data_IF_511018935459
#
_entry.id   IF_511018935459
#
_cell.length_a   1.000
_cell.length_b   1.000
_cell.length_c   1.000
_cell.angle_alpha   90.00
_cell.angle_beta   90.00
_cell.angle_gamma   90.00
#
_symmetry.space_group_name_H-M   'P 1'
#
loop_
_entity.id
_entity.type
_entity.pdbx_description
1 polymer ?
#
# COMPACT_ATOMS: atom_id res chain seq x y z
N UNK A 1 41.67 76.30 -123.14
CA UNK A 1 42.09 76.94 -122.23
C UNK A 1 41.90 76.19 -120.50
N UNK A 2 40.70 75.72 -120.54
CA UNK A 2 40.34 75.07 -119.19
C UNK A 2 41.43 73.71 -118.85
N UNK A 3 41.92 73.17 -119.58
CA UNK A 3 42.73 72.03 -120.14
C UNK A 3 44.27 71.93 -119.31
N UNK A 4 45.10 73.68 -119.80
CA UNK A 4 46.11 73.92 -118.89
C UNK A 4 45.94 74.26 -117.61
N UNK A 5 44.94 74.89 -117.51
CA UNK A 5 44.70 75.11 -115.57
C UNK A 5 44.87 73.92 -115.29
N UNK A 6 44.14 73.02 -115.46
CA UNK A 6 43.71 71.60 -114.80
C UNK A 6 45.05 71.21 -114.41
N UNK A 7 45.74 70.96 -115.62
CA UNK A 7 47.24 69.90 -115.45
C UNK A 7 48.24 70.92 -114.61
N UNK A 8 48.25 72.56 -114.67
CA UNK A 8 48.31 73.01 -113.85
C UNK A 8 48.64 73.02 -112.05
N UNK A 9 47.17 72.89 -112.23
CA UNK A 9 46.79 72.15 -110.70
C UNK A 9 47.13 70.75 -110.22
N UNK A 10 46.83 69.68 -110.55
CA UNK A 10 47.34 68.80 -110.91
C UNK A 10 49.14 68.72 -110.42
N UNK A 11 50.24 68.92 -111.30
CA UNK A 11 51.25 69.37 -111.15
C UNK A 11 51.75 69.91 -109.71
N UNK A 12 50.69 70.80 -109.29
CA UNK A 12 51.18 71.95 -108.34
C UNK A 12 50.66 70.76 -106.71
N UNK A 13 49.42 70.19 -107.18
CA UNK A 13 49.41 68.99 -105.81
C UNK A 13 50.83 67.96 -105.97
N UNK A 14 50.92 67.63 -106.80
CA UNK A 14 51.90 66.52 -106.71
C UNK A 14 53.05 67.09 -106.59
N UNK A 15 53.42 68.37 -106.92
CA UNK A 15 54.66 68.91 -106.36
C UNK A 15 54.39 69.37 -104.63
N UNK A 16 53.57 69.73 -104.21
CA UNK A 16 52.94 69.88 -102.67
C UNK A 16 53.35 68.05 -102.13
N UNK A 17 52.74 67.47 -102.69
CA UNK A 17 52.90 65.91 -102.53
C UNK A 17 54.18 65.22 -102.28
N UNK A 18 54.81 65.77 -103.24
CA UNK A 18 56.62 65.72 -102.82
C UNK A 18 56.97 66.00 -101.82
N UNK A 19 56.96 67.99 -102.02
CA UNK A 19 57.53 68.40 -101.46
C UNK A 19 57.02 68.14 -99.73
N UNK A 20 56.05 67.57 -99.08
CA UNK A 20 55.42 67.33 -97.81
C UNK A 20 56.49 65.79 -98.04
N UNK A 21 56.55 64.97 -98.71
CA UNK A 21 57.23 63.52 -98.65
C UNK A 21 58.53 64.00 -98.36
N UNK A 22 59.58 64.83 -99.34
CA UNK A 22 60.74 65.52 -98.74
C UNK A 22 61.02 65.88 -97.48
N UNK A 23 60.15 66.81 -97.11
CA UNK A 23 59.75 67.31 -95.72
C UNK A 23 59.93 66.29 -94.69
N UNK A 24 59.36 65.15 -94.80
CA UNK A 24 59.47 64.20 -93.97
C UNK A 24 60.43 63.38 -94.40
N UNK A 25 61.42 63.62 -94.62
CA UNK A 25 62.95 63.21 -94.58
C UNK A 25 63.81 63.18 -95.96
N UNK A 26 64.57 63.95 -96.68
CA UNK A 26 65.79 63.46 -97.50
C UNK A 26 66.92 64.70 -97.46
N UNK A 27 67.52 64.90 -96.20
CA UNK A 27 68.30 65.89 -96.13
C UNK A 27 69.38 65.66 -94.98
N UNK A 28 69.35 65.47 -94.61
CA UNK A 28 70.26 64.56 -93.08
C UNK A 28 70.57 63.27 -93.06
N UNK A 29 71.81 63.06 -92.54
CA UNK A 29 71.63 61.45 -91.84
C UNK A 29 71.68 61.23 -90.81
N UNK A 30 70.53 61.68 -90.22
CA UNK A 30 69.37 61.75 -89.32
C UNK A 30 68.53 61.22 -89.56
N UNK A 31 68.00 61.55 -90.70
CA UNK A 31 66.85 60.95 -91.18
C UNK A 31 65.92 60.09 -91.08
N UNK A 32 66.26 58.98 -90.99
CA UNK A 32 66.34 57.73 -90.43
C UNK A 32 64.83 57.32 -89.78
N UNK A 33 65.38 58.25 -88.36
CA UNK A 33 65.25 58.19 -87.25
C UNK A 33 63.53 58.63 -87.09
N UNK A 34 63.73 59.91 -87.74
CA UNK A 34 62.52 61.01 -87.64
C UNK A 34 61.75 60.35 -88.64
N UNK A 35 61.99 59.70 -89.80
CA UNK A 35 60.99 59.16 -90.53
C UNK A 35 59.92 57.92 -89.85
N UNK A 36 60.66 57.13 -89.33
CA UNK A 36 60.42 55.95 -88.41
C UNK A 36 59.25 56.34 -87.37
N UNK A 37 59.07 57.88 -86.73
CA UNK A 37 58.31 58.46 -85.67
C UNK A 37 57.67 58.57 -86.52
N UNK A 38 57.58 59.32 -87.52
CA UNK A 38 56.37 59.90 -88.69
C UNK A 38 55.35 59.04 -89.09
N UNK A 39 55.80 57.43 -89.32
CA UNK A 39 55.19 56.83 -89.82
C UNK A 39 54.35 56.35 -88.71
N UNK A 40 54.13 56.53 -87.46
CA UNK A 40 53.56 55.63 -86.57
C UNK A 40 51.65 56.68 -86.79
N UNK A 41 51.86 57.52 -87.08
CA UNK A 41 50.92 58.76 -87.30
C UNK A 41 49.97 58.02 -88.58
N UNK A 42 48.20 58.08 -88.03
CA UNK A 42 48.04 56.91 -89.36
C UNK A 42 47.76 57.97 -90.43
N UNK A 43 47.88 58.82 -90.80
CA UNK A 43 47.64 60.12 -91.48
C UNK A 43 48.86 60.05 -92.72
N UNK A 44 49.96 59.40 -92.06
CA UNK A 44 51.39 59.27 -93.15
C UNK A 44 51.52 58.25 -93.65
N UNK A 45 50.63 57.17 -93.24
CA UNK A 45 50.53 55.83 -94.30
C UNK A 45 49.36 56.12 -95.41
N UNK A 46 48.91 56.83 -95.81
CA UNK A 46 48.13 57.46 -96.34
C UNK A 46 48.67 58.07 -97.70
N UNK A 47 49.44 58.97 -97.49
CA UNK A 47 50.83 60.19 -98.32
C UNK A 47 51.05 59.43 -99.49
N UNK A 48 51.67 57.89 -99.43
CA UNK A 48 52.27 57.53 -100.55
C UNK A 48 50.60 56.87 -101.60
N UNK A 49 49.76 56.33 -100.79
CA UNK A 49 48.92 56.07 -102.27
C UNK A 49 48.10 57.38 -102.56
N UNK A 50 47.61 58.53 -102.05
CA UNK A 50 47.41 59.82 -102.93
C UNK A 50 48.08 60.09 -103.99
N UNK A 51 49.66 59.94 -103.44
CA UNK A 51 50.66 60.04 -104.93
C UNK A 51 50.27 59.25 -105.70
N UNK A 52 50.18 58.15 -105.70
CA UNK A 52 50.19 57.05 -106.74
C UNK A 52 48.73 57.34 -107.71
N UNK A 53 47.65 57.97 -106.77
CA UNK A 53 46.29 58.14 -107.80
C UNK A 53 46.57 59.32 -108.32
N UNK A 54 46.95 60.53 -107.93
CA UNK A 54 47.18 61.57 -108.50
C UNK A 54 48.05 61.47 -109.43
N UNK A 55 49.19 60.97 -109.36
CA UNK A 55 50.17 60.37 -110.69
C UNK A 55 49.53 59.63 -111.70
N UNK A 56 48.64 59.15 -111.56
CA UNK A 56 48.24 57.90 -112.64
C UNK A 56 46.91 59.28 -113.17
N UNK A 57 46.46 59.89 -112.83
CA UNK A 57 45.54 60.57 -113.14
C UNK A 57 46.03 61.82 -113.74
N UNK A 58 47.35 62.57 -114.16
CA UNK A 58 48.06 63.07 -114.54
C UNK A 58 48.80 62.93 -116.18
N UNK A 59 49.07 60.81 -115.95
CA UNK A 59 49.30 60.66 -116.90
C UNK A 59 48.07 60.26 -117.82
N UNK A 60 46.73 59.88 -117.03
CA UNK A 60 45.65 60.15 -118.03
C UNK A 60 45.75 60.51 -118.92
N UNK A 61 45.78 62.05 -117.96
CA UNK A 61 45.05 63.49 -118.63
C UNK A 61 46.52 64.29 -119.77
N UNK A 62 47.78 63.88 -119.61
CA UNK A 62 48.82 64.43 -120.98
C UNK A 62 48.90 63.32 -122.26
N UNK A 63 48.66 62.20 -121.73
CA UNK A 63 49.25 61.01 -122.90
C UNK A 63 47.68 60.34 -123.07
N UNK A 64 46.43 60.59 -123.58
CA UNK A 64 44.87 60.47 -124.40
C UNK A 64 45.66 59.50 -125.37
N UNK A 65 45.48 58.68 -125.79
CA UNK A 65 45.43 57.45 -126.68
C UNK A 65 45.45 58.15 -128.28
N UNK A 66 45.15 59.16 -128.06
CA UNK A 66 45.09 59.83 -129.55
C UNK A 66 46.29 60.14 -130.16
N UNK A 67 46.69 60.71 -128.86
CA UNK A 67 48.40 61.70 -128.87
C UNK A 67 49.30 60.53 -128.81
N UNK A 68 49.23 59.40 -128.55
CA UNK A 68 50.32 58.63 -128.59
C UNK A 68 50.53 57.86 -129.92
N UNK A 69 49.06 57.76 -130.48
CA UNK A 69 49.22 57.64 -131.78
C UNK A 69 49.59 58.43 -133.13
N UNK A 70 49.43 59.50 -132.73
CA UNK A 70 50.16 60.57 -133.60
C UNK A 70 51.43 60.76 -133.82
N UNK A 71 52.23 60.42 -132.04
CA UNK A 71 53.38 60.82 -132.06
C UNK A 71 54.41 59.74 -132.65
N UNK A 72 53.87 58.56 -132.47
CA UNK A 72 54.77 57.18 -133.39
C UNK A 72 54.64 57.70 -134.95
N UNK A 73 54.17 58.39 -135.41
CA UNK A 73 53.96 58.87 -136.90
C UNK A 73 54.91 60.07 -137.51
N UNK A 74 54.84 61.40 -136.56
CA UNK A 74 55.39 62.09 -137.05
C UNK A 74 57.04 62.41 -136.55
N UNK A 75 57.25 61.79 -135.05
CA UNK A 75 58.75 61.67 -134.95
C UNK A 75 58.89 60.80 -134.32
N UNK A 76 59.76 59.40 -134.11
CA UNK A 76 60.00 58.03 -133.24
C UNK A 76 61.21 59.13 -132.42
N UNK A 77 61.71 59.61 -133.06
CA UNK A 77 62.98 60.18 -131.54
C UNK A 77 62.57 60.71 -130.23
N UNK A 78 61.35 61.83 -130.53
CA UNK A 78 60.68 62.19 -129.03
C UNK A 78 59.85 61.07 -128.56
N UNK A 79 59.28 59.86 -128.95
CA UNK A 79 58.59 58.76 -128.24
C UNK A 79 59.86 58.13 -127.58
N UNK A 80 60.96 57.90 -128.31
CA UNK A 80 62.09 57.37 -127.27
C UNK A 80 62.44 58.07 -126.32
N UNK A 81 62.64 59.49 -126.00
CA UNK A 81 62.85 60.13 -124.97
C UNK A 81 61.64 60.23 -124.20
N UNK A 82 60.50 60.66 -124.46
CA UNK A 82 59.80 60.00 -123.79
C UNK A 82 59.62 58.96 -123.13
N UNK A 83 59.36 57.76 -123.59
CA UNK A 83 59.40 56.52 -122.88
C UNK A 83 61.14 56.03 -122.09
N UNK A 84 61.59 57.01 -122.17
CA UNK A 84 63.25 57.09 -121.26
C UNK A 84 63.08 57.90 -120.04
N UNK A 85 62.44 59.11 -120.37
CA UNK A 85 61.52 59.86 -119.13
C UNK A 85 60.02 58.95 -118.43
N UNK A 86 59.65 58.44 -119.61
CA UNK A 86 58.80 57.61 -118.36
C UNK A 86 59.43 56.34 -117.62
N UNK A 87 60.22 55.51 -118.85
CA UNK A 87 61.06 54.71 -117.17
C UNK A 87 61.99 55.08 -116.27
N UNK A 88 62.52 56.66 -116.77
CA UNK A 88 62.98 57.50 -115.36
C UNK A 88 62.35 57.27 -114.06
N UNK A 89 61.01 58.32 -114.72
CA UNK A 89 59.79 58.36 -113.38
C UNK A 89 59.24 57.24 -113.01
N UNK A 90 59.14 56.29 -113.91
CA UNK A 90 58.87 54.91 -112.96
C UNK A 90 59.91 54.12 -112.17
N UNK A 91 61.04 54.60 -112.19
CA UNK A 91 62.39 53.71 -111.86
C UNK A 91 62.14 54.79 -110.39
N UNK A 92 62.42 56.29 -110.61
CA UNK A 92 61.95 57.03 -109.83
C UNK A 92 60.90 56.87 -108.31
N UNK A 93 59.68 55.98 -108.91
CA UNK A 93 59.30 55.96 -108.02
C UNK A 93 59.22 54.32 -107.24
N UNK A 94 59.77 53.58 -108.12
CA UNK A 94 60.12 52.33 -107.80
C UNK A 94 61.12 52.38 -106.62
N UNK A 95 61.68 53.15 -106.84
CA UNK A 95 62.61 53.47 -105.73
C UNK A 95 62.09 54.30 -104.41
N UNK A 96 61.36 54.93 -104.79
CA UNK A 96 60.69 55.70 -103.78
C UNK A 96 60.09 54.50 -103.24
N UNK A 97 59.26 53.68 -103.35
CA UNK A 97 58.24 52.66 -102.82
C UNK A 97 59.21 51.42 -101.86
N UNK A 98 60.29 51.05 -103.21
CA UNK A 98 61.25 49.88 -102.41
C UNK A 98 60.95 50.26 -100.92
N UNK A 99 61.65 51.59 -100.32
CA UNK A 99 61.58 52.26 -99.26
C UNK A 99 60.98 51.31 -97.93
N UNK A 100 59.70 51.22 -98.65
CA UNK A 100 58.00 51.59 -97.57
C UNK A 100 57.53 49.62 -97.69
N UNK A 101 58.02 48.83 -98.81
CA UNK A 101 57.85 47.57 -98.61
C UNK A 101 58.13 46.90 -97.30
N UNK A 102 59.37 46.80 -96.38
CA UNK A 102 59.48 46.12 -95.14
C UNK A 102 58.06 47.07 -93.98
N UNK A 103 57.76 48.37 -93.94
CA UNK A 103 56.71 48.54 -93.34
C UNK A 103 55.74 48.18 -93.33
N UNK A 104 54.60 47.87 -94.62
CA UNK A 104 53.60 47.10 -94.35
C UNK A 104 53.86 45.63 -93.68
N UNK A 105 54.44 45.02 -93.61
CA UNK A 105 54.54 43.86 -92.72
C UNK A 105 54.50 44.00 -91.48
N UNK A 106 53.54 43.21 -90.06
CA UNK A 106 53.61 43.51 -89.35
C UNK A 106 55.54 43.98 -88.38
N UNK A 107 55.27 44.74 -87.63
CA UNK A 107 56.61 44.80 -86.94
C UNK A 107 56.92 43.52 -86.06
N UNK A 108 58.02 42.64 -86.31
CA UNK A 108 58.34 41.58 -85.52
C UNK A 108 58.09 42.37 -83.62
N UNK A 109 58.61 43.16 -83.60
CA UNK A 109 58.54 44.21 -82.34
C UNK A 109 57.39 44.72 -81.59
N UNK A 110 56.18 44.28 -82.25
CA UNK A 110 55.01 44.55 -82.21
C UNK A 110 54.36 43.44 -81.17
N UNK A 111 54.64 42.17 -81.98
CA UNK A 111 54.26 40.62 -81.68
C UNK A 111 54.98 40.36 -80.65
N UNK A 112 56.59 40.36 -80.54
CA UNK A 112 57.23 40.00 -79.48
C UNK A 112 56.33 40.75 -77.93
N UNK A 113 56.03 42.22 -77.85
CA UNK A 113 55.35 42.92 -76.44
C UNK A 113 54.47 42.18 -76.69
N UNK A 114 53.39 41.97 -77.33
CA UNK A 114 52.34 41.42 -77.34
C UNK A 114 52.12 39.96 -76.55
N UNK A 115 53.03 38.86 -76.79
CA UNK A 115 53.29 37.76 -76.69
C UNK A 115 54.18 38.13 -75.40
N UNK A 116 55.03 38.76 -74.96
CA UNK A 116 55.37 39.05 -74.24
C UNK A 116 54.26 39.64 -72.38
N UNK A 117 52.96 40.51 -72.74
CA UNK A 117 52.37 40.74 -72.27
C UNK A 117 51.09 39.52 -72.44
N UNK A 118 50.58 38.73 -72.86
CA UNK A 118 50.03 37.92 -72.45
C UNK A 118 50.64 36.80 -72.25
N UNK A 119 52.18 36.64 -71.45
CA UNK A 119 52.64 35.59 -70.77
C UNK A 119 53.03 36.27 -69.54
N UNK A 120 52.99 37.47 -69.20
CA UNK A 120 52.57 38.15 -67.54
C UNK A 120 51.33 38.14 -67.70
N UNK A 121 50.07 38.23 -68.19
CA UNK A 121 48.82 37.91 -68.02
C UNK A 121 48.42 36.91 -67.11
N UNK A 122 49.49 35.83 -68.40
CA UNK A 122 49.24 33.98 -67.67
C UNK A 122 50.29 33.81 -66.28
N UNK A 123 51.10 34.40 -65.62
CA UNK A 123 51.87 34.62 -64.61
C UNK A 123 50.79 35.17 -63.66
N UNK A 124 50.29 36.55 -63.35
CA UNK A 124 49.30 36.67 -63.42
C UNK A 124 47.90 35.83 -62.87
N UNK A 125 47.90 35.32 -63.50
CA UNK A 125 46.45 34.38 -63.84
C UNK A 125 46.90 33.27 -62.92
N UNK A 126 47.89 32.55 -62.52
CA UNK A 126 48.73 31.54 -61.98
C UNK A 126 48.67 31.78 -60.49
N UNK A 127 49.65 32.93 -60.49
CA UNK A 127 49.32 33.30 -58.84
C UNK A 127 48.40 33.63 -58.13
N UNK A 128 47.84 34.44 -59.09
CA UNK A 128 46.06 34.71 -58.07
C UNK A 128 44.92 33.32 -58.02
N UNK A 129 45.55 32.16 -58.71
CA UNK A 129 45.25 30.99 -58.62
C UNK A 129 45.49 30.33 -57.66
N UNK A 130 46.93 30.12 -57.09
CA UNK A 130 47.86 30.23 -56.19
C UNK A 130 47.47 31.26 -54.77
N UNK A 131 47.30 32.36 -54.43
CA UNK A 131 46.72 33.31 -53.70
C UNK A 131 45.26 32.81 -53.10
N UNK A 132 44.37 32.52 -54.35
CA UNK A 132 43.01 32.05 -53.67
C UNK A 132 43.06 30.67 -52.86
N UNK A 133 43.81 29.76 -53.64
CA UNK A 133 43.83 28.18 -53.01
C UNK A 133 44.54 28.80 -51.75
N UNK A 134 45.91 29.30 -51.45
CA UNK A 134 46.14 29.42 -49.96
C UNK A 134 44.97 30.30 -49.14
N UNK A 135 44.14 31.01 -49.38
CA UNK A 135 43.24 32.12 -48.82
C UNK A 135 42.54 30.94 -48.21
N UNK A 136 42.09 29.42 -49.08
CA UNK A 136 41.00 28.58 -49.07
C UNK A 136 41.54 27.79 -47.42
N UNK A 137 42.93 26.97 -48.07
CA UNK A 137 43.90 26.35 -46.56
C UNK A 137 43.59 27.12 -45.39
N UNK A 138 44.03 28.65 -45.25
CA UNK A 138 43.81 29.76 -44.05
C UNK A 138 42.38 29.64 -43.66
N UNK A 139 41.74 30.11 -44.66
CA UNK A 139 40.06 29.34 -43.47
C UNK A 139 39.83 28.79 -43.12
N UNK A 140 40.49 27.19 -44.18
CA UNK A 140 40.20 25.85 -43.11
C UNK A 140 40.63 25.92 -41.72
N UNK A 141 42.38 26.17 -41.70
CA UNK A 141 42.86 26.04 -40.59
C UNK A 141 42.25 27.39 -39.45
N UNK A 142 41.78 28.66 -39.77
CA UNK A 142 41.18 29.34 -39.15
C UNK A 142 39.69 29.10 -38.16
N UNK A 143 38.96 28.20 -39.40
CA UNK A 143 38.29 27.29 -38.76
C UNK A 143 38.39 25.83 -37.72
N UNK A 144 39.54 25.53 -37.90
CA UNK A 144 39.99 24.14 -36.88
C UNK A 144 40.14 25.14 -35.82
N UNK A 145 40.71 26.19 -35.61
CA UNK A 145 41.78 27.26 -34.46
C UNK A 145 40.34 27.38 -33.49
N UNK A 146 38.81 27.76 -34.24
CA UNK A 146 38.30 28.21 -33.82
C UNK A 146 37.07 27.48 -32.63
N UNK A 147 37.41 25.86 -33.81
CA UNK A 147 36.65 24.68 -33.16
C UNK A 147 37.52 24.29 -31.66
N UNK A 148 38.94 24.15 -31.86
CA UNK A 148 39.69 23.61 -30.93
C UNK A 148 39.69 24.80 -29.94
N UNK A 149 39.62 26.49 -30.33
CA UNK A 149 39.18 27.16 -28.94
C UNK A 149 38.22 26.60 -28.17
N UNK A 150 36.73 26.45 -28.79
CA UNK A 150 35.73 26.06 -28.04
C UNK A 150 35.35 24.84 -27.64
N UNK A 151 36.67 23.55 -27.87
CA UNK A 151 36.73 22.71 -27.31
C UNK A 151 37.51 23.57 -25.82
N UNK A 152 38.30 24.23 -26.25
CA UNK A 152 39.66 24.45 -24.97
C UNK A 152 38.47 24.97 -23.93
N UNK A 153 37.42 26.07 -24.56
CA UNK A 153 36.73 26.61 -23.11
C UNK A 153 36.04 25.91 -22.75
N UNK A 154 35.26 24.61 -23.16
CA UNK A 154 34.48 23.35 -22.60
C UNK A 154 35.74 22.76 -21.58
N UNK A 155 36.56 22.56 -22.24
CA UNK A 155 37.75 21.51 -20.98
C UNK A 155 38.07 22.67 -20.00
N UNK A 156 38.21 23.93 -20.05
CA UNK A 156 37.99 25.05 -18.42
C UNK A 156 36.90 24.97 -18.10
N UNK A 157 35.54 24.83 -18.46
CA UNK A 157 34.25 25.02 -17.98
C UNK A 157 34.66 23.45 -17.12
N UNK A 158 34.29 22.22 -17.53
CA UNK A 158 34.58 20.99 -16.99
C UNK A 158 35.16 20.74 -16.33
N UNK A 159 36.38 21.40 -16.08
CA UNK A 159 37.97 21.42 -15.29
C UNK A 159 37.34 22.78 -13.91
N UNK A 160 37.03 23.53 -13.74
CA UNK A 160 36.14 24.45 -12.63
C UNK A 160 34.90 23.69 -12.11
N UNK A 161 34.01 22.99 -12.50
CA UNK A 161 32.92 22.07 -12.09
C UNK A 161 34.08 20.63 -11.24
N UNK A 162 34.66 20.35 -12.11
CA UNK A 162 35.67 19.01 -11.20
C UNK A 162 36.04 19.87 -9.81
N UNK A 163 36.98 21.27 -9.90
CA UNK A 163 37.33 21.65 -8.69
C UNK A 163 36.98 21.96 -8.04
N UNK A 164 35.49 22.01 -8.31
CA UNK A 164 33.98 22.74 -7.40
C UNK A 164 33.91 21.35 -6.47
N UNK A 165 33.62 20.39 -7.27
CA UNK A 165 33.09 19.26 -6.41
C UNK A 165 34.77 18.11 -5.58
N UNK A 166 35.40 18.85 -6.29
CA UNK A 166 36.61 18.16 -5.18
C UNK A 166 36.95 18.89 -4.02
N UNK A 167 36.35 20.20 -4.02
CA UNK A 167 36.38 21.14 -2.97
C UNK A 167 35.07 20.54 -2.11
N UNK A 168 34.21 20.36 -2.75
CA UNK A 168 32.66 19.78 -1.98
C UNK A 168 33.16 18.94 -1.00
N UNK A 169 33.71 17.62 -1.74
CA UNK A 169 34.49 16.55 -1.26
C UNK A 169 35.17 16.91 -0.41
N UNK A 170 36.32 17.71 -0.20
CA UNK A 170 37.01 17.57 0.36
C UNK A 170 36.80 18.54 2.13
N UNK A 171 35.06 19.39 1.55
CA UNK A 171 34.82 19.74 2.82
C UNK A 171 33.90 19.18 3.48
N UNK A 172 32.89 18.08 2.71
CA UNK A 172 32.19 17.01 3.53
C UNK A 172 32.76 15.89 4.44
N UNK A 173 32.20 16.03 5.82
CA UNK A 173 32.68 15.23 6.63
C UNK A 173 31.82 13.73 6.42
N UNK A 174 32.60 12.91 5.68
CA UNK A 174 32.16 11.48 5.34
C UNK A 174 31.69 10.77 6.57
N UNK A 175 32.59 10.97 7.65
CA UNK A 175 33.16 10.42 9.42
C UNK A 175 31.65 10.70 10.03
N UNK A 176 31.04 12.17 10.25
CA UNK A 176 30.47 12.76 10.98
C UNK A 176 28.98 12.18 9.95
N UNK A 177 29.19 12.08 9.04
CA UNK A 177 27.68 11.26 7.98
C UNK A 177 27.73 9.83 8.32
N UNK A 178 28.63 9.29 8.57
CA UNK A 178 28.53 7.84 8.99
C UNK A 178 28.18 7.63 10.53
N UNK A 179 28.64 8.47 11.43
CA UNK A 179 28.35 8.69 12.85
C UNK A 179 27.01 8.67 13.34
N UNK A 180 26.87 9.67 12.02
CA UNK A 180 25.04 9.99 12.35
C UNK A 180 23.75 9.16 11.53
N UNK A 181 24.56 8.52 10.84
CA UNK A 181 23.89 6.78 10.19
C UNK A 181 23.94 5.97 11.11
N UNK A 182 24.75 5.81 11.92
CA UNK A 182 25.07 4.55 12.82
C UNK A 182 24.65 4.97 13.90
N UNK A 183 24.44 6.17 14.75
CA UNK A 183 23.43 6.70 16.05
C UNK A 183 22.33 6.39 15.17
N UNK A 184 21.78 7.18 14.13
CA UNK A 184 20.48 6.71 13.94
C UNK A 184 19.73 5.61 14.17
N UNK A 185 20.42 4.15 13.59
CA UNK A 185 20.52 2.61 13.40
C UNK A 185 20.72 2.43 14.81
N UNK A 186 21.43 2.76 15.90
CA UNK A 186 21.04 2.21 17.19
C UNK A 186 20.17 2.94 17.98
N UNK A 187 19.70 4.00 17.37
CA UNK A 187 17.93 4.71 17.98
C UNK A 187 16.98 3.79 17.40
N UNK A 188 17.37 3.50 16.05
CA UNK A 188 15.93 2.62 15.24
C UNK A 188 15.75 1.23 16.39
N UNK A 189 17.04 0.60 16.32
CA UNK A 189 16.76 -0.74 17.11
C UNK A 189 16.28 -0.77 18.39
N UNK A 190 16.89 0.64 19.13
CA UNK A 190 16.03 0.73 20.30
C UNK A 190 14.65 1.15 20.23
N UNK A 191 14.13 1.60 19.26
CA UNK A 191 12.69 1.60 19.12
C UNK A 191 11.77 0.81 19.01
N UNK A 192 12.58 0.20 17.20
CA UNK A 192 12.15 -1.13 17.36
C UNK A 192 11.96 -2.36 18.29
N UNK A 193 13.26 -2.21 19.59
CA UNK A 193 12.90 -3.40 20.31
C UNK A 193 12.02 -3.06 21.69
N UNK A 194 11.24 -1.58 21.86
CA UNK A 194 10.28 -0.91 22.34
C UNK A 194 9.11 -1.60 21.52
N UNK A 195 9.08 -1.50 20.00
CA UNK A 195 7.87 -1.65 19.69
C UNK A 195 7.77 -3.26 19.65
N UNK A 196 8.25 -3.88 19.91
CA UNK A 196 8.32 -5.61 20.31
C UNK A 196 7.51 -6.00 21.47
N UNK A 197 8.35 -5.05 22.69
CA UNK A 197 7.80 -5.04 23.81
C UNK A 197 5.85 -4.64 24.10
N UNK A 198 6.06 -3.63 23.25
CA UNK A 198 4.55 -3.24 23.25
C UNK A 198 3.47 -3.73 22.47
N UNK A 199 3.94 -4.54 21.58
CA UNK A 199 2.77 -5.62 20.99
C UNK A 199 2.99 -6.75 21.48
N UNK A 200 4.13 -7.10 22.54
CA UNK A 200 3.42 -8.23 23.62
C UNK A 200 2.95 -8.29 24.20
N UNK A 201 2.87 -6.87 25.03
CA UNK A 201 1.84 -6.57 26.44
C UNK A 201 0.66 -6.07 25.55
N UNK A 202 0.20 -5.98 24.35
CA UNK A 202 -0.83 -5.57 23.96
C UNK A 202 -1.55 -6.86 23.34
N UNK A 203 -0.51 -8.15 22.91
CA UNK A 203 -1.40 -9.48 23.10
C UNK A 203 -1.68 -9.75 24.70
N UNK A 204 -0.35 -10.17 25.58
CA UNK A 204 -1.30 -10.24 27.00
C UNK A 204 -2.51 -9.60 27.79
N UNK A 205 -2.83 -8.01 27.04
CA UNK A 205 -3.48 -7.57 27.75
C UNK A 205 -5.12 -8.24 27.05
N UNK A 206 -4.91 -8.49 25.57
CA UNK A 206 -6.09 -9.09 25.13
C UNK A 206 -6.26 -10.26 25.68
N UNK A 207 -5.55 -11.29 25.80
CA UNK A 207 -5.50 -12.30 26.27
C UNK A 207 -6.55 -12.29 27.77
N UNK A 208 -5.86 -11.43 28.48
CA UNK A 208 -6.83 -10.89 29.66
C UNK A 208 -8.18 -10.75 29.77
N UNK A 209 -8.55 -9.30 29.09
CA UNK A 209 -9.66 -9.35 28.36
C UNK A 209 -10.36 -10.36 27.86
N UNK A 210 -10.38 -11.03 26.92
CA UNK A 210 -10.58 -12.23 27.16
C UNK A 210 -11.23 -13.44 27.69
N UNK A 211 -10.25 -13.77 28.84
CA UNK A 211 -10.52 -14.32 30.24
C UNK A 211 -11.40 -13.51 30.72
N UNK A 212 -11.53 -12.41 31.35
CA UNK A 212 -12.25 -11.64 31.85
C UNK A 212 -13.58 -11.84 31.05
N UNK A 213 -13.91 -11.30 29.66
CA UNK A 213 -15.28 -11.73 29.32
C UNK A 213 -15.95 -12.69 28.73
N UNK A 214 -14.48 -14.51 29.09
CA UNK A 214 -15.20 -15.51 29.13
C UNK A 214 -15.90 -15.58 30.98
N UNK A 215 -15.07 -15.01 32.18
CA UNK A 215 -15.91 -15.19 33.40
C UNK A 215 -16.89 -14.36 33.43
N UNK A 216 -17.13 -13.15 32.42
CA UNK A 216 -18.40 -12.32 32.88
C UNK A 216 -19.52 -13.14 32.05
N UNK A 217 -19.39 -13.96 31.37
CA UNK A 217 -20.35 -14.88 30.53
C UNK A 217 -20.65 -16.15 31.23
N UNK A 218 -19.68 -16.52 32.26
CA UNK A 218 -19.89 -17.40 33.07
C UNK A 218 -21.20 -17.03 34.39
N UNK A 219 -20.51 -16.03 34.95
CA UNK A 219 -21.58 -15.27 35.83
C UNK A 219 -22.71 -14.63 35.44
N UNK A 220 -22.91 -14.40 34.42
CA UNK A 220 -24.03 -13.98 33.84
C UNK A 220 -25.12 -15.46 33.60
N UNK A 221 -24.41 -16.53 33.20
CA UNK A 221 -25.38 -17.76 33.00
C UNK A 221 -25.64 -17.91 34.43
N UNK A 222 -24.67 -18.25 35.34
CA UNK A 222 -25.10 -18.69 37.20
C UNK A 222 -26.04 -17.57 37.49
N UNK A 223 -25.94 -16.51 37.38
CA UNK A 223 -27.05 -15.24 38.19
C UNK A 223 -28.53 -15.79 37.25
N UNK A 224 -28.63 -15.81 35.86
CA UNK A 224 -29.41 -16.35 35.28
C UNK A 224 -30.68 -17.38 35.19
N UNK A 225 -29.47 -18.85 35.73
CA UNK A 225 -30.10 -20.08 36.46
C UNK A 225 -30.67 -19.59 38.23
N UNK A 226 -29.34 -19.24 38.79
CA UNK A 226 -30.24 -18.62 40.28
C UNK A 226 -31.20 -17.51 40.04
N UNK A 227 -31.62 -16.83 39.32
CA UNK A 227 -33.11 -15.64 38.59
C UNK A 227 -34.24 -16.73 38.89
N UNK A 228 -34.00 -18.01 37.55
CA UNK A 228 -35.19 -18.99 37.43
C UNK A 228 -35.29 -19.92 39.16
N UNK A 229 -34.53 -20.17 39.84
CA UNK A 229 -34.51 -21.57 40.76
C UNK A 229 -35.27 -20.51 42.04
N UNK A 230 -35.08 -18.79 42.29
CA UNK A 230 -35.84 -18.28 43.00
C UNK A 230 -37.04 -18.18 43.37
N UNK A 231 -37.68 -18.22 42.14
CA UNK A 231 -39.20 -18.47 42.16
C UNK A 231 -39.80 -19.82 42.43
N UNK A 232 -39.13 -20.39 41.48
CA UNK A 232 -39.69 -22.23 42.23
C UNK A 232 -39.42 -22.42 43.31
N UNK A 233 -38.17 -22.18 44.08
CA UNK A 233 -38.27 -22.30 45.40
C UNK A 233 -39.44 -21.77 46.42
N UNK A 234 -39.81 -20.43 46.06
CA UNK A 234 -40.63 -19.53 46.58
C UNK A 234 -42.29 -20.27 46.46
N UNK A 235 -42.27 -20.56 45.38
CA UNK A 235 -43.60 -21.55 44.95
C UNK A 235 -43.28 -23.04 45.87
N UNK A 236 -42.46 -23.41 45.67
CA UNK A 236 -42.43 -24.78 46.29
C UNK A 236 -42.61 -24.47 48.31
N UNK A 237 -41.90 -23.88 48.90
CA UNK A 237 -42.13 -23.02 50.09
C UNK A 237 -43.54 -23.01 50.69
N UNK A 238 -44.17 -22.09 49.67
CA UNK A 238 -45.64 -21.48 49.53
C UNK A 238 -46.41 -22.89 49.45
N UNK A 239 -46.41 -23.73 48.47
CA UNK A 239 -47.20 -25.13 48.42
C UNK A 239 -47.04 -26.39 49.68
N UNK A 240 -45.58 -26.21 50.25
CA UNK A 240 -45.55 -26.90 51.46
C UNK A 240 -46.00 -26.26 53.03
N UNK A 241 -45.97 -24.77 53.43
CA UNK A 241 -46.57 -24.36 54.31
C UNK A 241 -47.96 -24.75 53.92
N UNK A 242 -48.95 -24.49 52.53
CA UNK A 242 -49.96 -24.71 52.48
C UNK A 242 -50.36 -25.84 52.85
N UNK A 243 -49.72 -27.06 52.36
CA UNK A 243 -49.75 -29.06 52.46
C UNK A 243 -50.10 -28.80 54.40
N UNK A 244 -48.83 -28.24 54.93
CA UNK A 244 -48.34 -28.47 56.31
C UNK A 244 -49.74 -27.98 57.22
N UNK A 245 -49.95 -26.61 56.55
CA UNK A 245 -51.18 -26.03 56.99
C UNK A 245 -52.72 -26.73 57.04
N UNK A 246 -52.95 -27.23 55.72
CA UNK A 246 -54.20 -28.07 55.73
C UNK A 246 -53.65 -29.18 56.76
N UNK A 247 -52.77 -30.00 56.90
CA UNK A 247 -52.56 -31.48 57.11
C UNK A 247 -52.51 -31.04 59.11
N UNK A 248 -52.40 -29.85 59.49
CA UNK A 248 -52.26 -29.14 60.89
C UNK A 248 -53.80 -28.90 61.16
N UNK A 249 -54.64 -28.52 59.98
CA UNK A 249 -56.22 -28.21 60.19
C UNK A 249 -57.13 -29.90 60.14
N UNK A 250 -56.51 -30.75 59.36
CA UNK A 250 -56.99 -32.11 59.24
C UNK A 250 -56.72 -32.65 60.72
N UNK A 251 -55.68 -32.42 61.81
CA UNK A 251 -55.35 -32.99 62.78
C UNK A 251 -56.04 -32.48 63.74
N UNK A 252 -56.59 -31.48 63.59
CA UNK A 252 -57.46 -30.44 64.45
C UNK A 252 -58.00 -30.91 64.37
N UNK A 253 -59.14 -31.30 63.44
CA UNK A 253 -60.40 -31.26 63.52
C UNK A 253 -60.73 -32.87 64.08
N UNK A 254 -59.56 -33.64 63.45
CA UNK A 254 -59.56 -35.01 63.76
C UNK A 254 -59.49 -35.38 65.51
N UNK A 255 -58.71 -34.77 65.96
CA UNK A 255 -58.64 -34.40 67.26
C UNK A 255 -59.65 -33.88 68.38
N UNK A 256 -60.01 -32.68 67.92
CA UNK A 256 -61.16 -31.89 68.10
C UNK A 256 -62.90 -32.81 68.19
N UNK A 257 -62.76 -34.08 67.27
CA UNK A 257 -64.08 -34.84 67.14
C UNK A 257 -63.92 -35.98 68.40
N UNK A 258 -62.37 -36.84 67.82
CA UNK A 258 -61.87 -37.92 68.68
C UNK A 258 -62.16 -37.68 70.75
N UNK A 259 -61.56 -36.05 71.14
CA UNK A 259 -61.37 -35.66 72.45
C UNK A 259 -62.72 -35.80 73.32
N UNK A 260 -63.59 -35.07 72.23
CA UNK A 260 -64.88 -34.85 73.33
C UNK A 260 -65.16 -36.15 73.71
N UNK A 261 -65.49 -37.45 72.86
CA UNK A 261 -66.71 -37.97 73.34
C UNK A 261 -65.75 -39.30 74.27
N UNK A 262 -64.25 -39.36 73.93
CA UNK A 262 -63.48 -39.93 75.52
C UNK A 262 -63.38 -38.99 76.89
N UNK A 263 -63.85 -37.74 76.58
CA UNK A 263 -64.04 -36.95 77.49
C UNK A 263 -65.41 -37.34 78.17
N UNK A 264 -66.09 -37.46 77.81
CA UNK A 264 -67.64 -37.65 77.88
C UNK A 264 -67.62 -39.32 78.79
N UNK A 265 -67.01 -40.07 77.81
CA UNK A 265 -67.02 -41.50 78.60
C UNK A 265 -66.21 -41.73 79.71
N UNK A 266 -64.99 -40.93 80.20
CA UNK A 266 -63.79 -40.68 81.32
C UNK A 266 -65.27 -39.90 82.28
N UNK A 267 -66.12 -39.44 81.99
CA UNK A 267 -66.97 -38.01 83.02
C UNK A 267 -67.71 -39.68 83.48
N UNK A 268 -68.39 -40.40 82.28
CA UNK A 268 -69.02 -41.48 82.97
C UNK A 268 -68.90 -42.37 83.51
N UNK A 269 -67.71 -43.02 83.12
CA UNK A 269 -66.51 -43.69 83.85
C UNK A 269 -66.74 -43.12 85.57
N UNK A 270 -66.08 -41.78 85.46
CA UNK A 270 -66.12 -41.21 86.89
C UNK A 270 -67.46 -41.10 87.77
N UNK A 271 -68.37 -40.60 87.22
CA UNK A 271 -69.87 -40.83 88.06
C UNK A 271 -70.34 -42.67 88.37
N UNK A 272 -70.36 -42.88 87.50
CA UNK A 272 -69.95 -44.68 87.82
C UNK A 272 -69.74 -45.10 88.73
N UNK A 273 -68.29 -45.24 89.23
CA UNK A 273 -66.87 -45.28 89.85
C UNK A 273 -67.66 -44.32 91.36
N UNK A 274 -68.30 -43.43 91.34
CA UNK A 274 -68.60 -42.06 92.40
C UNK A 274 -69.83 -42.80 93.46
N UNK A 275 -70.74 -43.38 92.16
CA UNK A 275 -71.88 -43.87 92.21
C UNK A 275 -71.43 -45.34 92.83
N UNK A 276 -70.86 -45.99 92.58
CA UNK A 276 -70.55 -47.43 93.60
C UNK A 276 -69.92 -47.22 94.78
N UNK A 277 -68.82 -46.29 94.92
CA UNK A 277 -68.24 -46.02 95.86
C UNK A 277 -69.26 -45.60 97.16
N UNK A 278 -69.96 -44.57 96.88
CA UNK A 278 -71.77 -44.50 97.37
C UNK A 278 -72.29 -46.09 97.93
N UNK A 279 -72.55 -46.59 97.14
CA UNK A 279 -72.98 -48.01 97.47
C UNK A 279 -72.34 -48.97 98.19
N UNK A 280 -71.05 -48.69 98.07
CA UNK A 280 -69.90 -49.89 98.83
C UNK A 280 -69.87 -48.97 100.39
N UNK A 281 -70.44 -47.66 100.58
CA UNK A 281 -70.37 -46.90 101.57
C UNK A 281 -71.09 -47.12 102.50
N UNK A 282 -72.20 -47.49 101.91
CA UNK A 282 -73.79 -47.71 102.52
C UNK A 282 -73.88 -49.21 102.88
N UNK A 283 -73.22 -50.32 102.45
CA UNK A 283 -73.08 -51.26 101.91
C UNK A 283 -72.11 -51.29 103.42
N UNK A 284 -70.73 -51.26 103.53
CA UNK A 284 -70.43 -50.59 104.98
C UNK A 284 -70.98 -50.63 106.35
N UNK A 285 -71.66 -49.06 105.94
CA UNK A 285 -72.46 -48.40 106.87
C UNK A 285 -73.53 -49.75 107.70
N UNK A 286 -74.39 -50.49 106.26
CA UNK A 286 -75.34 -51.24 107.18
C UNK A 286 -74.10 -52.88 107.75
N UNK A 287 -73.16 -53.72 107.46
CA UNK A 287 -72.65 -54.23 107.65
C UNK A 287 -72.39 -53.92 108.81
N UNK A 288 -71.54 -52.66 109.20
CA UNK A 288 -71.49 -52.40 110.87
C UNK A 288 -72.67 -52.67 111.48
N UNK A 289 -73.68 -51.99 111.04
CA UNK A 289 -75.17 -52.12 111.11
C UNK A 289 -75.68 -53.45 112.11
N UNK A 290 -75.34 -54.31 111.19
CA UNK A 290 -75.82 -56.06 111.40
C UNK A 290 -74.72 -56.49 112.24
N UNK A 291 -73.32 -56.27 112.33
CA UNK A 291 -72.53 -56.53 113.20
C UNK A 291 -72.81 -56.24 114.65
N UNK A 292 -73.26 -55.04 114.84
CA UNK A 292 -73.64 -54.27 115.80
C UNK A 292 -74.61 -54.47 116.95
N UNK A 293 -75.49 -55.24 115.97
CA UNK A 293 -76.78 -56.04 116.25
C UNK A 293 -76.55 -57.16 116.91
N UNK A 294 -76.04 -57.71 115.80
CA UNK A 294 -75.41 -59.52 116.15
C UNK A 294 -74.58 -59.51 117.71
N UNK A 295 -73.54 -58.22 117.76
CA UNK A 295 -73.25 -58.05 118.91
C UNK A 295 -73.96 -58.00 120.53
N UNK A 296 -75.17 -57.28 120.15
CA UNK A 296 -76.11 -56.96 121.01
C UNK A 296 -76.88 -58.05 121.64
N UNK A 297 -77.47 -58.76 120.25
CA UNK A 297 -77.73 -60.38 120.97
C UNK A 297 -76.99 -61.51 121.10
N UNK A 298 -75.23 -61.46 120.59
CA UNK A 298 -74.70 -62.01 121.78
C UNK A 298 -74.77 -61.75 122.89
N UNK A 299 -74.77 -60.59 123.63
CA UNK A 299 -74.32 -59.94 125.04
C UNK A 299 -75.87 -60.36 125.62
N UNK A 300 -77.55 -60.14 125.12
CA UNK A 300 -78.12 -60.95 125.42
C UNK A 300 -78.55 -62.29 125.95
N UNK A 301 -77.91 -62.72 124.47
CA UNK A 301 -77.96 -64.48 124.74
C UNK A 301 -77.03 -64.72 126.06
N UNK A 302 -75.46 -63.80 125.99
CA UNK A 302 -74.76 -64.54 127.25
C UNK A 302 -75.08 -63.65 128.69
N UNK A 303 -75.92 -62.56 128.46
CA UNK A 303 -76.79 -62.44 129.79
C UNK A 303 -78.10 -63.24 130.16
N UNK A 304 -78.40 -63.82 129.10
CA UNK A 304 -79.68 -64.68 129.41
C UNK A 304 -78.97 -66.29 130.13
N UNK A 305 -77.84 -66.59 129.29
CA UNK A 305 -77.04 -67.66 129.88
C UNK A 305 -76.58 -67.66 131.10
N UNK A 306 -76.16 -66.04 131.64
CA UNK A 306 -75.79 -66.12 132.72
C UNK A 306 -76.46 -65.86 133.99
N UNK A 307 -77.94 -65.85 133.50
CA UNK A 307 -79.08 -65.67 134.28
C UNK A 307 -79.85 -67.25 134.17
N UNK A 308 -79.68 -68.00 133.58
CA UNK A 308 -79.94 -69.19 133.79
C UNK A 308 -79.01 -70.01 134.46
N UNK A 309 -77.70 -70.12 134.31
CA UNK A 309 -76.72 -70.36 135.23
C UNK A 309 -76.96 -69.50 136.78
N UNK A 310 -77.25 -68.82 136.95
CA UNK A 310 -77.82 -68.38 138.29
C UNK A 310 -79.27 -69.00 138.57
N UNK A 311 -80.04 -69.16 137.97
CA UNK A 311 -81.29 -69.84 137.75
C UNK A 311 -80.89 -71.21 138.59
N UNK A 312 -79.86 -71.84 137.62
CA UNK A 312 -79.51 -73.00 138.05
C UNK A 312 -79.09 -73.61 139.06
N UNK A 313 -78.35 -72.50 140.10
CA UNK A 313 -77.36 -72.38 141.32
C UNK A 313 -78.86 -72.11 142.39
N UNK A 314 -79.96 -71.46 141.96
CA UNK A 314 -80.77 -71.42 142.97
C UNK A 314 -82.37 -72.50 142.63
N UNK A 315 -82.25 -73.79 142.04
CA UNK A 315 -83.09 -74.74 142.07
C UNK A 315 -82.38 -76.15 143.09
N UNK A 316 -83.54 -76.85 143.94
CA UNK A 316 -83.45 -77.42 144.94
C UNK A 316 -82.85 -78.61 143.65
N UNK A 317 -81.98 -79.36 143.01
CA UNK A 317 -81.42 -80.60 141.86
C UNK A 317 -80.73 -81.12 143.33
N UNK A 318 -81.32 -82.28 143.49
CA UNK A 318 -80.51 -83.26 143.83
C UNK A 318 -79.24 -83.98 142.76
N UNK A 319 -78.28 -83.52 143.13
CA UNK A 319 -76.94 -83.64 142.54
C UNK A 319 -76.77 -85.36 142.71
N UNK A 320 -77.00 -86.40 143.23
CA UNK A 320 -76.72 -87.51 143.59
C UNK A 320 -77.19 -88.29 142.56
N UNK A 321 -78.86 -87.75 142.14
CA UNK A 321 -79.59 -88.24 140.81
C UNK A 321 -79.11 -87.46 139.41
N UNK A 322 -78.49 -86.39 139.20
CA UNK A 322 -78.01 -85.79 138.19
C UNK A 322 -76.52 -86.68 137.52
N UNK A 323 -76.07 -86.99 139.26
CA UNK A 323 -74.76 -87.65 138.46
C UNK A 323 -75.24 -89.43 138.53
N UNK A 324 -76.01 -89.53 138.82
CA UNK A 324 -76.40 -90.85 138.46
C UNK A 324 -76.84 -90.81 136.74
N UNK A 325 -77.37 -90.19 135.97
CA UNK A 325 -78.02 -89.63 134.83
C UNK A 325 -77.21 -89.42 134.13
N UNK A 326 -75.89 -88.72 134.40
CA UNK A 326 -74.72 -88.28 133.65
C UNK A 326 -73.98 -89.51 133.13
N UNK A 327 -73.85 -90.38 134.70
CA UNK A 327 -72.92 -91.74 134.93
C UNK A 327 -73.70 -92.59 133.12
N UNK A 328 -75.00 -92.44 133.41
CA UNK A 328 -76.04 -93.03 132.45
C UNK A 328 -75.79 -93.10 131.20
N UNK A 329 -75.81 -92.14 130.80
CA UNK A 329 -75.69 -90.96 129.57
C UNK A 329 -73.97 -91.03 128.82
N UNK A 330 -73.61 -90.97 129.97
CA UNK A 330 -72.35 -91.47 129.45
C UNK A 330 -71.59 -93.22 129.52
N UNK A 331 -72.57 -93.54 129.67
CA UNK A 331 -72.19 -95.20 129.67
C UNK A 331 -73.15 -95.88 128.52
N UNK A 332 -74.04 -95.08 128.33
CA UNK A 332 -74.89 -95.10 126.76
C UNK A 332 -74.02 -94.56 125.72
N UNK A 333 -73.57 -93.65 126.18
CA UNK A 333 -72.69 -92.97 124.58
C UNK A 333 -71.76 -93.78 124.67
N UNK A 334 -71.03 -94.45 125.58
CA UNK A 334 -70.10 -95.69 125.49
C UNK A 334 -70.56 -96.49 124.73
N UNK A 335 -71.26 -96.98 125.29
CA UNK A 335 -71.94 -98.24 124.46
C UNK A 335 -72.94 -98.00 122.89
N UNK A 336 -73.25 -96.79 122.95
CA UNK A 336 -73.66 -96.32 121.41
C UNK A 336 -72.77 -96.43 120.49
N UNK A 337 -71.27 -95.58 121.11
CA UNK A 337 -69.54 -95.28 120.27
C UNK A 337 -69.32 -97.00 119.68
N UNK A 338 -69.74 -97.71 121.16
CA UNK A 338 -69.64 -99.41 120.77
C UNK A 338 -70.43 -99.98 120.30
N UNK A 339 -71.31 -99.48 119.61
CA UNK A 339 -72.51 -100.24 118.69
C UNK A 339 -72.31 -99.65 117.58
N UNK A 340 -71.55 -98.52 117.48
CA UNK A 340 -71.80 -97.80 116.20
C UNK A 340 -70.27 -98.19 115.82
N UNK A 341 -69.13 -98.10 116.42
CA UNK A 341 -68.08 -99.31 115.68
C UNK A 341 -68.02 -100.81 115.51
N UNK A 342 -68.75 -101.30 116.00
CA UNK A 342 -69.22 -102.41 115.81
C UNK A 342 -70.12 -102.90 114.42
N UNK A 343 -70.77 -101.67 114.55
CA UNK A 343 -71.80 -101.97 113.17
C UNK A 343 -70.62 -100.93 112.02
N UNK A 344 -70.14 -100.39 112.26
CA UNK A 344 -68.64 -100.09 111.01
C UNK A 344 -67.71 -101.21 111.00
N UNK A 345 -67.52 -102.60 111.80
CA UNK A 345 -66.51 -103.39 111.83
C UNK A 345 -67.24 -104.33 111.14
N UNK A 346 -69.14 -104.07 111.19
CA UNK A 346 -69.80 -105.51 110.37
C UNK A 346 -69.55 -104.96 109.28
N UNK A 347 -69.73 -104.31 108.76
CA UNK A 347 -70.17 -103.22 107.58
C UNK A 347 -68.76 -103.38 107.30
N UNK A 348 -67.88 -103.24 107.68
CA UNK A 348 -66.43 -103.18 106.53
C UNK A 348 -66.43 -104.63 106.35
N UNK A 349 -66.45 -105.91 107.61
CA UNK A 349 -66.42 -107.11 107.05
C UNK A 349 -67.83 -108.11 106.26
N UNK A 350 -68.56 -106.98 105.79
CA UNK A 350 -69.43 -107.94 105.46
C UNK A 350 -69.44 -106.97 103.79
N UNK A 351 -68.61 -105.87 103.53
CA UNK A 351 -67.88 -105.27 102.07
C UNK A 351 -67.44 -106.16 102.05
N UNK A 352 -66.25 -106.79 102.45
CA UNK A 352 -65.09 -107.69 102.14
C UNK A 352 -65.46 -109.30 102.23
N UNK A 353 -66.59 -109.48 102.12
CA UNK A 353 -67.24 -110.59 101.70
C UNK A 353 -68.00 -111.16 101.09
N UNK A 354 -68.16 -111.00 99.74
CA UNK A 354 -68.37 -111.13 98.41
C UNK A 354 -67.55 -110.88 96.85
N UNK A 355 -66.62 -111.05 97.10
CA UNK A 355 -65.68 -111.66 95.22
C UNK A 355 -66.87 -112.90 95.35
N UNK A 356 -67.51 -112.83 94.39
CA UNK A 356 -67.96 -113.79 93.55
C UNK A 356 -68.86 -113.35 92.46
N UNK A 357 -68.30 -113.28 91.37
CA UNK A 357 -68.76 -113.75 89.74
C UNK A 357 -70.21 -113.47 89.56
N UNK A 358 -71.08 -112.55 88.54
CA UNK A 358 -70.74 -113.08 86.92
C UNK A 358 -71.05 -111.31 86.46
#
# INVERSE_FOLDING_TARGET
MTTRQNLQQQFNKIANLLEQIQNLGLDSEDGETNFLSSLHQFETVALPFELVQQGMGLWEAIFPPEVLESLVQEDPDTLESLAIALSQTLQTQLAILNPWLPLLTTPPALADKIRDRTTQIQQITTEKAELLAASETLFHRELELRQGGDELQQLKQTRAELTALEQELATTDLDELRRDISNRQTALEQDRNQLETLKLQQAELAAEIAAIQGLNHQISRELEELQLRRPRLETRTQQQTAQLITLTETERQRLGTALPPLLAELAEQQSAYQNAQGELSQAIADFNRYQQQTHELINHLNSHYQTDVKLGQKLPVNQPKIETIMQRIQDNLAELDQELAMAQQQHERSQEKTIVTF
#
